data_IF_817001102991
#
_entry.id   IF_817001102991
#
_cell.length_a   1.000
_cell.length_b   1.000
_cell.length_c   1.000
_cell.angle_alpha   90.00
_cell.angle_beta   90.00
_cell.angle_gamma   90.00
#
_symmetry.space_group_name_H-M   'P 1'
#
loop_
_entity.id
_entity.type
_entity.pdbx_description
1 polymer ?
#
# COMPACT_ATOMS: atom_id res chain seq x y z
N UNK A 1 19.93 -31.38 8.87
CA UNK A 1 19.06 -31.46 7.17
C UNK A 1 18.11 -30.99 6.95
N UNK A 2 18.58 -30.09 5.40
CA UNK A 2 17.57 -29.06 5.03
C UNK A 2 16.37 -29.40 4.83
N UNK A 3 15.35 -29.72 4.58
CA UNK A 3 13.98 -30.12 4.81
C UNK A 3 13.64 -29.86 3.02
N UNK A 4 14.32 -30.09 1.97
CA UNK A 4 13.70 -29.58 0.83
C UNK A 4 12.67 -30.67 0.28
N UNK A 5 10.88 -30.21 -0.27
CA UNK A 5 10.38 -30.99 -0.65
C UNK A 5 10.39 -30.96 -2.25
N UNK A 6 10.46 -32.39 -2.27
CA UNK A 6 10.58 -33.11 -4.31
C UNK A 6 9.27 -32.13 -5.27
N UNK A 7 8.25 -32.19 -4.30
CA UNK A 7 6.90 -32.00 -5.28
C UNK A 7 6.43 -30.73 -4.59
N UNK A 8 6.12 -29.74 -5.57
CA UNK A 8 5.26 -28.79 -5.09
C UNK A 8 3.32 -28.72 -4.79
N UNK A 9 3.34 -28.41 -3.76
CA UNK A 9 1.99 -28.59 -3.25
C UNK A 9 1.13 -27.21 -3.74
N UNK A 10 1.32 -26.24 -3.89
CA UNK A 10 1.08 -25.13 -5.08
C UNK A 10 -0.33 -26.07 -5.71
N UNK A 11 -1.57 -25.22 -6.00
CA UNK A 11 -2.55 -25.63 -6.73
C UNK A 11 -2.75 -25.31 -8.16
N UNK A 12 -1.20 -24.28 -8.46
CA UNK A 12 -1.36 -24.32 -9.73
C UNK A 12 0.26 -25.17 -10.20
N UNK A 13 0.18 -26.57 -9.80
CA UNK A 13 1.36 -27.38 -9.86
C UNK A 13 2.56 -26.57 -10.14
N UNK A 14 3.19 -27.29 -11.01
CA UNK A 14 4.74 -27.21 -10.82
C UNK A 14 4.83 -26.54 -11.90
N UNK A 15 5.44 -25.00 -11.90
CA UNK A 15 5.72 -24.06 -12.56
C UNK A 15 6.20 -24.37 -13.97
N UNK A 16 5.33 -24.14 -14.80
CA UNK A 16 6.07 -24.73 -15.96
C UNK A 16 7.23 -23.48 -16.66
N UNK A 17 7.90 -22.44 -16.08
CA UNK A 17 8.58 -21.79 -16.29
C UNK A 17 10.11 -22.90 -16.17
N UNK A 18 10.83 -23.34 -17.24
CA UNK A 18 11.63 -23.66 -16.90
C UNK A 18 12.96 -22.73 -16.70
N UNK A 19 13.79 -23.05 -15.57
CA UNK A 19 14.41 -21.83 -15.50
C UNK A 19 15.52 -21.89 -16.88
N UNK A 20 15.34 -21.79 -17.61
CA UNK A 20 16.63 -21.29 -19.04
C UNK A 20 17.49 -20.76 -18.37
N UNK A 21 18.52 -20.86 -18.46
CA UNK A 21 19.86 -20.02 -18.11
C UNK A 21 19.83 -18.78 -18.96
N UNK A 22 19.40 -17.37 -18.40
CA UNK A 22 18.83 -15.95 -19.54
C UNK A 22 20.39 -15.95 -20.08
N UNK A 23 20.54 -15.52 -20.76
CA UNK A 23 21.66 -14.88 -21.86
C UNK A 23 22.28 -13.61 -20.92
N UNK A 24 23.22 -13.46 -20.57
CA UNK A 24 24.13 -12.06 -20.54
C UNK A 24 23.65 -11.29 -20.81
N UNK A 25 22.74 -10.45 -21.14
CA UNK A 25 22.24 -9.09 -21.52
C UNK A 25 22.67 -8.02 -20.53
N UNK A 26 23.23 -6.60 -20.73
CA UNK A 26 23.19 -5.75 -19.95
C UNK A 26 21.61 -5.63 -19.20
N UNK A 27 21.71 -4.81 -17.89
CA UNK A 27 20.17 -4.45 -16.83
C UNK A 27 19.45 -3.95 -18.27
N UNK A 28 18.04 -4.08 -18.11
CA UNK A 28 17.65 -3.62 -19.00
C UNK A 28 17.08 -2.32 -18.12
N UNK A 29 16.92 -1.02 -18.92
CA UNK A 29 16.82 0.16 -18.62
C UNK A 29 14.82 0.56 -18.90
N UNK A 30 14.16 1.02 -17.43
CA UNK A 30 12.94 0.50 -17.08
C UNK A 30 13.04 2.39 -17.45
N UNK A 31 11.72 2.34 -18.32
CA UNK A 31 11.17 3.74 -18.36
C UNK A 31 10.43 4.65 -17.19
N UNK A 32 11.25 5.71 -16.88
CA UNK A 32 10.38 6.52 -15.47
C UNK A 32 9.31 7.35 -15.96
N UNK A 33 8.24 7.29 -15.46
CA UNK A 33 7.59 9.01 -15.80
C UNK A 33 7.38 9.70 -14.66
N UNK A 34 7.59 11.06 -14.40
CA UNK A 34 7.31 11.86 -13.51
C UNK A 34 5.64 12.07 -12.79
N UNK A 35 5.65 11.95 -11.61
CA UNK A 35 4.52 11.35 -10.96
C UNK A 35 4.04 12.38 -9.80
N UNK A 36 3.52 13.48 -10.05
CA UNK A 36 3.11 14.26 -8.37
C UNK A 36 2.37 13.70 -7.82
N UNK A 37 2.58 13.63 -6.54
CA UNK A 37 1.93 13.16 -4.97
C UNK A 37 0.89 13.87 -4.47
N UNK A 38 -0.02 13.81 -4.06
CA UNK A 38 -0.55 14.82 -3.29
C UNK A 38 -0.62 14.63 -1.85
N UNK A 39 -0.50 14.53 -0.73
CA UNK A 39 -0.07 13.98 0.48
C UNK A 39 -1.75 14.39 1.11
N UNK A 40 -2.23 14.11 2.34
CA UNK A 40 -3.56 14.07 3.08
C UNK A 40 -3.36 15.30 3.34
N UNK A 41 -2.61 16.15 4.24
CA UNK A 41 -2.16 17.63 4.28
C UNK A 41 -2.26 18.70 3.72
N UNK A 42 -2.02 17.90 1.72
CA UNK A 42 -2.11 18.60 0.64
C UNK A 42 -1.06 19.18 -0.11
N UNK A 43 0.02 18.83 0.93
CA UNK A 43 1.41 19.19 0.45
C UNK A 43 1.73 17.75 -0.78
N UNK A 44 2.53 18.66 -2.46
CA UNK A 44 3.17 17.84 -2.91
C UNK A 44 4.52 17.72 -2.82
N UNK A 45 4.97 16.55 -3.75
CA UNK A 45 6.37 15.84 -4.60
C UNK A 45 6.06 15.32 -5.73
N UNK A 46 7.29 15.65 -6.23
CA UNK A 46 7.54 14.78 -7.75
C UNK A 46 8.25 13.63 -7.43
N UNK A 47 8.25 12.79 -7.89
CA UNK A 47 8.62 11.20 -7.82
C UNK A 47 8.68 10.67 -9.28
N UNK A 48 10.02 10.17 -9.31
CA UNK A 48 10.06 9.19 -10.44
C UNK A 48 9.48 7.19 -10.61
N UNK A 49 8.43 7.00 -11.48
CA UNK A 49 7.88 5.73 -11.36
C UNK A 49 7.96 4.96 -12.69
N UNK A 50 7.15 3.87 -12.25
CA UNK A 50 7.52 2.91 -13.45
C UNK A 50 5.49 3.03 -14.21
N UNK A 51 4.99 3.65 -13.38
CA UNK A 51 3.51 3.96 -13.62
C UNK A 51 3.23 4.64 -14.53
N UNK A 52 3.23 4.74 -15.65
CA UNK A 52 2.07 5.87 -16.25
C UNK A 52 1.42 6.88 -15.50
N UNK A 53 0.76 7.11 -14.38
CA UNK A 53 -0.19 8.21 -14.07
C UNK A 53 0.29 9.22 -13.84
N UNK A 54 0.38 10.20 -13.84
CA UNK A 54 0.86 11.72 -13.64
C UNK A 54 0.67 12.13 -12.11
N UNK A 55 -0.62 11.87 -12.03
CA UNK A 55 -1.09 12.33 -10.77
C UNK A 55 -1.45 11.54 -9.29
N UNK A 56 -1.29 10.84 -8.21
CA UNK A 56 -1.60 10.16 -7.31
C UNK A 56 -1.89 10.85 -5.92
N UNK A 57 -3.33 11.23 -5.30
CA UNK A 57 -3.42 11.51 -3.80
C UNK A 57 -3.69 10.33 -3.01
N UNK A 58 -3.17 10.75 -2.55
CA UNK A 58 -2.88 9.62 -0.86
C UNK A 58 -4.23 9.98 -0.22
N UNK A 59 -5.20 8.99 0.01
CA UNK A 59 -5.91 9.07 1.58
C UNK A 59 -5.17 9.13 3.12
N UNK A 60 -4.00 8.14 2.59
CA UNK A 60 -3.18 7.81 4.09
C UNK A 60 -2.02 7.63 3.91
N UNK A 61 -1.58 8.76 4.72
CA UNK A 61 0.28 8.48 4.34
C UNK A 61 0.95 8.68 5.72
N UNK A 62 2.18 9.01 5.99
CA UNK A 62 3.02 9.64 7.24
C UNK A 62 2.52 10.62 7.51
N UNK A 63 1.48 11.79 7.04
CA UNK A 63 1.04 12.87 7.72
C UNK A 63 0.21 12.68 8.11
N UNK A 64 -0.78 11.82 7.74
CA UNK A 64 -2.57 11.76 8.85
C UNK A 64 -2.15 10.47 9.73
N UNK A 65 -1.15 9.57 9.57
CA UNK A 65 -0.20 8.14 10.55
C UNK A 65 -0.40 8.67 11.92
N UNK A 66 -0.88 8.06 12.75
CA UNK A 66 -0.96 8.23 14.45
C UNK A 66 0.64 8.19 14.87
N UNK A 67 1.07 7.04 14.51
CA UNK A 67 2.56 6.29 14.51
C UNK A 67 3.50 7.03 14.62
N UNK A 68 3.24 7.94 13.63
CA UNK A 68 4.52 9.32 12.83
C UNK A 68 4.36 10.72 13.68
N UNK A 69 3.12 10.96 13.73
CA UNK A 69 2.84 12.29 14.18
C UNK A 69 2.23 12.17 15.60
N UNK A 70 2.79 11.71 16.68
CA UNK A 70 2.47 11.24 18.14
C UNK A 70 1.96 12.74 18.93
N UNK A 71 2.68 14.02 18.67
CA UNK A 71 2.13 14.88 19.27
C UNK A 71 0.71 15.98 18.72
N UNK A 72 0.46 15.07 17.47
CA UNK A 72 -0.79 15.44 17.06
C UNK A 72 -2.08 14.98 17.16
N UNK A 73 -1.64 14.14 17.67
CA UNK A 73 -2.83 12.89 19.11
C UNK A 73 -3.80 13.92 19.76
N UNK A 74 -3.83 14.70 19.86
CA UNK A 74 -5.07 15.65 21.03
C UNK A 74 -6.19 15.10 19.83
N UNK A 75 -6.17 15.05 19.00
CA UNK A 75 -8.32 15.36 18.55
C UNK A 75 -8.26 14.25 17.28
N UNK A 76 -6.94 13.83 16.76
CA UNK A 76 -7.46 12.62 15.45
C UNK A 76 -7.59 11.30 15.60
N UNK A 77 -7.08 11.07 17.04
CA UNK A 77 -7.31 9.49 17.02
C UNK A 77 -8.45 8.64 16.85
N UNK A 78 -9.87 9.83 17.23
CA UNK A 78 -10.93 8.95 16.54
C UNK A 78 -11.93 8.81 15.19
N UNK A 79 -11.33 10.05 14.98
CA UNK A 79 -12.25 10.07 13.78
C UNK A 79 -12.18 8.87 12.53
N UNK A 80 -11.17 8.04 11.76
CA UNK A 80 -11.31 7.59 11.11
C UNK A 80 -11.87 5.94 11.54
N UNK A 81 -11.20 6.04 13.10
CA UNK A 81 -11.35 4.70 13.85
C UNK A 81 -13.37 4.51 13.97
N UNK A 82 -13.51 5.27 14.42
CA UNK A 82 -15.42 5.62 14.98
C UNK A 82 -16.13 5.44 13.70
N UNK A 83 -15.77 5.74 12.66
CA UNK A 83 -16.37 5.79 10.95
C UNK A 83 -16.36 4.46 10.35
N UNK A 84 -15.26 3.82 10.60
CA UNK A 84 -14.62 2.57 9.73
C UNK A 84 -15.20 1.43 10.63
N UNK A 85 -15.34 0.28 10.30
CA UNK A 85 -15.24 -1.14 10.83
C UNK A 85 -16.40 -1.36 11.22
N UNK A 86 -16.89 -2.57 12.27
CA UNK A 86 -17.97 -2.64 12.64
C UNK A 86 -18.53 -1.63 14.30
N UNK A 87 -17.43 -1.20 14.95
CA UNK A 87 -17.72 0.22 15.31
C UNK A 87 -18.25 1.33 14.93
N UNK A 88 -17.74 1.69 13.56
CA UNK A 88 -18.30 3.31 12.95
C UNK A 88 -19.84 2.26 12.67
N UNK A 89 -19.81 1.32 11.91
CA UNK A 89 -21.30 1.16 11.70
C UNK A 89 -22.74 0.68 12.75
N UNK A 90 -22.00 0.23 14.24
CA UNK A 90 -22.68 0.22 15.47
C UNK A 90 -22.80 2.03 15.29
N UNK A 91 -22.14 3.17 15.24
CA UNK A 91 -22.36 4.41 16.19
C UNK A 91 -23.33 4.75 14.63
N UNK A 92 -23.58 4.78 13.84
CA UNK A 92 -23.96 5.49 12.62
C UNK A 92 -26.18 4.39 12.82
N UNK A 93 -25.95 3.18 13.41
CA UNK A 93 -26.88 3.10 13.63
C UNK A 93 -27.86 3.23 14.90
N UNK A 94 -26.85 3.68 16.15
CA UNK A 94 -27.26 4.01 17.52
C UNK A 94 -26.84 5.46 17.70
N UNK A 95 -26.71 6.29 16.71
CA UNK A 95 -26.40 8.03 17.31
C UNK A 95 -27.66 8.30 17.36
N UNK A 96 -29.16 8.30 17.12
CA UNK A 96 -30.11 9.11 17.38
C UNK A 96 -30.83 8.20 18.65
N UNK A 97 -30.25 7.48 19.59
CA UNK A 97 -30.58 6.78 20.54
C UNK A 97 -30.24 7.62 21.61
N UNK A 98 -29.59 8.13 21.62
CA UNK A 98 -28.98 8.74 23.04
C UNK A 98 -28.65 9.98 23.11
#
# INVERSE_FOLDING_TARGET
PIQARTHSTSPYGRSHVLKRRQNKLPNPVVPQFPQRVIRADGSTFVHWTTSPRSLVRLTRDLTNNPLWNSGSMGGQRGEEELVGGSVGRFNRRFEAMG
#
